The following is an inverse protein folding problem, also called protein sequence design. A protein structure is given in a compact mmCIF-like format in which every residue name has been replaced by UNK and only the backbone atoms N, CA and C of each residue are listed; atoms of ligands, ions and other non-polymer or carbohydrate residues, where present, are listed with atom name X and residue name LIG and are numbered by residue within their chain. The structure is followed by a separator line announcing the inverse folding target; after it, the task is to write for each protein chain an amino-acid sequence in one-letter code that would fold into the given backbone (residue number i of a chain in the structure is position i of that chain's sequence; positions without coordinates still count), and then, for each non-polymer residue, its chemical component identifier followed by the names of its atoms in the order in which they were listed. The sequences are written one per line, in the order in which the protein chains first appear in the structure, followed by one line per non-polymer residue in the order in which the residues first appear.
data_IF_829755139459
#
_entry.id   IF_829755139459
#
_cell.length_a   1.000
_cell.length_b   1.000
_cell.length_c   1.000
_cell.angle_alpha   90.00
_cell.angle_beta   90.00
_cell.angle_gamma   90.00
#
_symmetry.space_group_name_H-M   'P 1'
#
loop_
_entity.id
_entity.type
_entity.pdbx_description
1 polymer ?
#
# COMPACT_ATOMS: atom_id res chain seq x y z
N UNK A 1 -18.78 -16.67 36.11
CA UNK A 1 -20.09 -16.30 35.95
C UNK A 1 -21.18 -17.42 36.55
N UNK A 2 -20.97 -18.48 36.36
CA UNK A 2 -21.61 -19.26 37.00
C UNK A 2 -22.02 -19.78 38.50
N UNK A 3 -21.48 -18.93 39.29
CA UNK A 3 -21.85 -18.90 40.78
C UNK A 3 -22.92 -18.05 40.78
N UNK A 4 -23.67 -17.16 40.25
CA UNK A 4 -24.82 -16.21 40.30
C UNK A 4 -25.78 -17.14 40.75
N UNK A 5 -26.37 -16.60 42.27
CA UNK A 5 -27.30 -17.06 42.49
C UNK A 5 -28.70 -16.23 42.50
N UNK A 6 -29.27 -17.57 41.73
CA UNK A 6 -30.82 -17.11 41.34
C UNK A 6 -32.13 -17.12 42.21
N UNK A 7 -31.86 -18.31 43.06
CA UNK A 7 -32.45 -18.43 44.01
C UNK A 7 -32.35 -19.55 45.48
N UNK A 8 -32.71 -19.18 46.48
CA UNK A 8 -32.64 -19.67 47.27
C UNK A 8 -34.18 -20.81 47.60
N UNK A 9 -34.37 -21.74 47.65
CA UNK A 9 -35.67 -22.58 48.53
C UNK A 9 -35.52 -22.80 49.83
N UNK A 10 -36.70 -23.35 49.63
CA UNK A 10 -37.27 -23.13 51.38
C UNK A 10 -36.70 -23.95 52.13
N UNK A 11 -36.03 -25.07 51.89
CA UNK A 11 -34.81 -26.25 52.36
C UNK A 11 -33.51 -25.62 52.48
N UNK A 12 -33.46 -24.33 52.06
CA UNK A 12 -31.78 -23.52 52.06
C UNK A 12 -31.17 -24.27 50.89
N UNK A 13 -31.50 -25.13 50.00
CA UNK A 13 -30.83 -25.17 48.78
C UNK A 13 -30.66 -24.14 47.43
N UNK A 14 -29.72 -23.74 47.40
CA UNK A 14 -29.17 -22.53 46.44
C UNK A 14 -29.41 -22.96 44.86
N UNK A 15 -30.25 -22.51 44.10
CA UNK A 15 -30.20 -22.98 42.73
C UNK A 15 -28.98 -21.43 42.11
N UNK A 16 -28.42 -22.20 41.49
CA UNK A 16 -27.23 -21.10 40.59
C UNK A 16 -27.00 -21.07 39.35
N UNK A 17 -26.52 -20.43 38.66
CA UNK A 17 -27.31 -19.61 37.39
C UNK A 17 -26.45 -21.23 36.56
N UNK A 18 -25.35 -21.79 36.95
CA UNK A 18 -25.04 -22.90 36.31
C UNK A 18 -25.89 -24.12 36.45
N UNK A 19 -26.50 -24.16 37.43
CA UNK A 19 -27.63 -25.58 37.41
C UNK A 19 -28.65 -25.24 36.38
N UNK A 20 -28.43 -24.20 35.77
CA UNK A 20 -29.94 -23.77 34.69
C UNK A 20 -29.43 -23.50 33.33
N UNK A 21 -27.99 -23.41 33.18
CA UNK A 21 -27.82 -22.80 31.84
C UNK A 21 -26.22 -23.24 31.51
N UNK A 22 -25.39 -23.34 30.77
CA UNK A 22 -24.08 -23.55 30.06
C UNK A 22 -23.51 -22.33 30.12
N UNK A 23 -22.06 -21.91 30.94
CA UNK A 23 -21.54 -21.16 31.22
C UNK A 23 -20.40 -21.18 30.53
N UNK A 24 -19.83 -20.68 29.48
CA UNK A 24 -18.99 -20.64 28.41
C UNK A 24 -18.15 -19.63 28.02
N UNK A 25 -16.81 -19.34 27.76
CA UNK A 25 -16.36 -18.13 27.06
C UNK A 25 -16.76 -18.60 25.41
N UNK A 26 -17.44 -17.74 25.16
CA UNK A 26 -17.72 -17.95 23.32
C UNK A 26 -17.40 -16.79 22.86
N UNK A 27 -17.91 -17.01 21.00
CA UNK A 27 -17.66 -15.91 20.12
C UNK A 27 -19.22 -14.83 20.71
N UNK A 28 -19.03 -13.48 20.39
CA UNK A 28 -20.09 -12.47 20.51
C UNK A 28 -20.99 -12.80 19.49
N UNK A 29 -20.83 -13.48 18.34
CA UNK A 29 -21.55 -13.88 17.41
C UNK A 29 -20.87 -15.19 16.35
N UNK A 30 -21.72 -16.17 15.78
CA UNK A 30 -21.93 -17.54 14.92
C UNK A 30 -21.25 -17.22 13.62
N UNK A 31 -21.93 -15.83 12.91
CA UNK A 31 -22.22 -15.61 11.82
C UNK A 31 -21.22 -15.77 10.99
N UNK A 32 -19.72 -15.94 10.85
CA UNK A 32 -18.69 -15.45 10.45
C UNK A 32 -18.06 -16.52 10.78
N UNK A 33 -17.54 -17.72 9.93
CA UNK A 33 -16.36 -18.85 9.94
C UNK A 33 -15.29 -18.71 9.01
N UNK A 34 -13.95 -17.99 9.61
CA UNK A 34 -13.08 -17.24 8.93
C UNK A 34 -12.31 -18.80 8.88
N UNK A 35 -12.00 -19.10 7.74
CA UNK A 35 -10.93 -20.16 7.09
C UNK A 35 -9.37 -19.74 6.25
N UNK A 36 -8.45 -20.51 6.53
CA UNK A 36 -6.98 -20.40 5.70
C UNK A 36 -6.77 -21.35 5.86
N UNK A 37 -6.63 -21.72 4.39
CA UNK A 37 -6.05 -23.27 3.71
C UNK A 37 -6.34 -24.62 4.68
N UNK A 38 -8.22 -24.17 5.04
CA UNK A 38 -8.83 -24.87 5.59
C UNK A 38 -8.43 -25.13 6.88
N UNK A 39 -7.63 -24.29 7.90
CA UNK A 39 -7.21 -23.86 9.11
C UNK A 39 -8.70 -23.20 9.80
N UNK A 40 -8.65 -23.45 10.68
CA UNK A 40 -9.42 -21.79 11.89
C UNK A 40 -8.32 -20.62 11.63
N UNK A 41 -9.19 -19.55 11.16
CA UNK A 41 -8.33 -18.06 10.99
C UNK A 41 -9.27 -17.16 12.00
N UNK A 42 -8.47 -16.24 12.16
CA UNK A 42 -9.21 -14.55 12.46
C UNK A 42 -8.01 -13.75 11.96
N UNK A 43 -8.79 -12.44 11.44
CA UNK A 43 -8.07 -11.61 10.60
C UNK A 43 -8.31 -9.83 10.93
N UNK A 44 -7.64 -9.52 10.45
CA UNK A 44 -7.95 -7.87 10.24
C UNK A 44 -7.64 -7.51 8.89
N UNK A 45 -9.11 -6.46 8.98
CA UNK A 45 -9.42 -5.73 7.57
C UNK A 45 -8.59 -3.89 7.33
N UNK A 46 -7.10 -4.05 7.30
CA UNK A 46 -7.03 -2.59 7.13
C UNK A 46 -6.84 -1.66 6.05
N UNK A 47 -7.86 -0.89 6.35
CA UNK A 47 -7.60 0.43 5.63
C UNK A 47 -6.51 1.59 5.52
N UNK A 48 -6.06 2.14 4.93
CA UNK A 48 -5.47 2.95 4.69
C UNK A 48 -6.10 4.69 5.20
N UNK A 49 -6.24 5.37 6.16
CA UNK A 49 -6.49 6.26 6.08
C UNK A 49 -6.32 7.65 5.20
N UNK A 50 -7.46 8.57 5.05
CA UNK A 50 -7.26 9.71 4.19
C UNK A 50 -6.26 10.63 4.12
N UNK A 51 -5.16 10.53 3.13
CA UNK A 51 -4.12 11.38 3.13
C UNK A 51 -2.15 9.96 3.54
N UNK A 52 -2.84 9.28 4.21
CA UNK A 52 -1.72 8.40 4.44
C UNK A 52 -0.92 7.53 3.36
N UNK A 53 0.19 7.19 3.41
CA UNK A 53 1.63 6.80 2.65
C UNK A 53 0.89 5.00 3.04
N UNK A 54 0.46 4.56 1.55
CA UNK A 54 0.39 2.86 1.78
C UNK A 54 1.74 2.45 2.22
N UNK A 55 2.84 2.43 1.42
CA UNK A 55 4.41 2.13 1.81
C UNK A 55 4.38 1.90 3.24
N UNK A 56 4.13 3.62 3.61
CA UNK A 56 5.04 3.42 5.37
C UNK A 56 3.63 2.84 6.24
N UNK A 57 2.59 3.12 5.79
CA UNK A 57 1.98 2.42 6.61
C UNK A 57 1.64 0.79 6.49
N UNK A 58 1.84 0.30 5.66
CA UNK A 58 2.13 -1.96 5.61
C UNK A 58 3.70 -1.42 6.31
N UNK A 59 4.72 -1.15 5.77
CA UNK A 59 5.77 -1.19 7.19
C UNK A 59 5.56 -0.85 8.46
N UNK A 60 4.92 0.26 9.10
CA UNK A 60 4.39 0.16 10.01
C UNK A 60 3.88 -1.02 11.03
N UNK A 61 2.40 -1.47 10.18
CA UNK A 61 1.66 -2.61 10.12
C UNK A 61 3.14 -4.09 10.76
N UNK A 62 3.40 -3.95 9.78
CA UNK A 62 4.74 -5.10 9.55
C UNK A 62 5.64 -5.32 10.73
N UNK A 63 5.90 -4.16 10.86
CA UNK A 63 7.27 -3.85 12.52
C UNK A 63 6.16 -4.08 13.42
N UNK A 64 5.24 -3.52 13.32
CA UNK A 64 4.00 -3.89 14.78
C UNK A 64 3.78 -5.20 15.19
N UNK A 65 3.66 -5.97 13.85
CA UNK A 65 3.18 -7.38 13.89
C UNK A 65 4.59 -8.33 14.64
N UNK A 66 5.79 -7.68 14.15
CA UNK A 66 6.61 -8.26 14.36
C UNK A 66 7.65 -8.12 15.92
N UNK A 67 7.05 -7.02 16.53
CA UNK A 67 6.94 -6.94 17.96
C UNK A 67 6.42 -7.72 19.05
N UNK A 68 5.04 -7.66 18.37
CA UNK A 68 4.21 -8.67 18.94
C UNK A 68 3.90 -10.38 18.80
N UNK A 69 5.00 -10.98 18.27
CA UNK A 69 5.07 -11.87 17.30
C UNK A 69 5.62 -12.93 18.35
N UNK A 70 6.54 -12.25 19.48
CA UNK A 70 7.14 -13.13 19.96
C UNK A 70 5.59 -13.37 21.25
N UNK A 71 4.81 -12.34 21.73
CA UNK A 71 3.83 -12.90 22.93
C UNK A 71 2.74 -14.19 22.20
N UNK A 72 2.90 -14.36 20.73
CA UNK A 72 1.75 -15.19 20.85
C UNK A 72 1.60 -16.58 21.19
N UNK A 73 0.78 -17.14 21.27
CA UNK A 73 0.34 -18.31 21.77
C UNK A 73 1.62 -19.66 20.63
N UNK A 74 1.79 -20.49 20.79
CA UNK A 74 1.98 -21.63 20.29
C UNK A 74 1.31 -22.11 19.16
N UNK A 75 1.69 -22.33 17.64
CA UNK A 75 0.58 -22.07 16.92
C UNK A 75 0.34 -21.00 15.99
N UNK A 76 0.71 -19.96 16.64
CA UNK A 76 -0.06 -19.09 15.65
C UNK A 76 0.46 -18.36 15.19
N UNK A 77 0.03 -17.90 14.17
CA UNK A 77 1.50 -17.79 12.65
C UNK A 77 0.37 -16.30 12.07
N UNK A 78 0.97 -15.34 11.59
CA UNK A 78 0.55 -14.36 11.13
C UNK A 78 0.54 -15.07 9.66
N UNK A 79 -0.30 -14.18 8.84
CA UNK A 79 -0.33 -14.49 7.30
C UNK A 79 -0.72 -13.12 6.41
N UNK A 80 -0.49 -12.76 5.32
CA UNK A 80 -0.94 -11.86 4.89
C UNK A 80 -1.48 -12.24 3.58
N UNK A 81 -2.86 -12.75 3.70
CA UNK A 81 -3.41 -13.12 2.29
C UNK A 81 -3.90 -12.27 1.10
N UNK A 82 -4.13 -10.76 2.07
CA UNK A 82 -3.76 -9.29 1.13
C UNK A 82 -3.33 -8.68 1.05
N UNK A 83 -2.18 -7.45 0.25
CA UNK A 83 -1.64 -6.56 0.30
C UNK A 83 -1.75 -6.18 -0.85
N UNK A 84 -1.75 -4.91 -1.04
CA UNK A 84 -2.00 -4.21 -2.33
C UNK A 84 -0.15 -3.62 -2.20
N UNK A 85 0.21 -3.43 -1.08
CA UNK A 85 1.56 -2.73 -1.28
C UNK A 85 2.80 -2.96 -2.25
N UNK A 86 2.88 -4.61 -2.56
CA UNK A 86 3.80 -4.96 -2.97
C UNK A 86 3.55 -4.49 -4.66
N UNK A 87 2.45 -4.55 -5.10
CA UNK A 87 1.67 -4.29 -6.46
C UNK A 87 2.16 -2.87 -6.60
N UNK A 88 1.68 -1.76 -5.33
CA UNK A 88 2.16 -0.43 -5.73
C UNK A 88 3.73 -0.26 -5.97
N UNK A 89 4.47 -1.10 -5.03
CA UNK A 89 5.95 -0.94 -5.08
C UNK A 89 7.01 -0.72 -6.18
N UNK A 90 6.01 -2.06 -6.84
CA UNK A 90 6.07 -2.50 -8.40
C UNK A 90 5.75 -1.37 -9.68
N UNK A 91 4.93 -1.16 -9.26
CA UNK A 91 4.31 0.16 -9.96
C UNK A 91 5.04 1.50 -10.09
N UNK A 92 5.31 1.45 -8.84
CA UNK A 92 6.41 3.12 -9.03
C UNK A 92 8.02 2.37 -9.65
N UNK A 93 8.32 1.43 -9.56
CA UNK A 93 9.65 0.95 -9.16
C UNK A 93 9.42 0.73 -11.31
N UNK A 94 8.59 -0.11 -12.22
CA UNK A 94 8.50 -0.20 -13.02
C UNK A 94 8.29 1.12 -14.07
N UNK A 95 7.76 2.51 -13.44
CA UNK A 95 7.82 3.62 -13.79
C UNK A 95 8.89 4.30 -13.93
N UNK A 96 9.54 4.18 -12.60
CA UNK A 96 10.76 4.79 -12.26
C UNK A 96 11.67 4.35 -13.24
N UNK A 97 11.79 3.03 -13.72
CA UNK A 97 12.48 2.39 -14.85
C UNK A 97 12.65 3.15 -16.19
N UNK A 98 11.29 2.61 -16.83
CA UNK A 98 10.64 3.25 -18.07
C UNK A 98 11.10 4.80 -18.50
N UNK A 99 10.67 5.58 -17.22
CA UNK A 99 11.43 6.50 -17.35
C UNK A 99 12.97 7.09 -17.27
N UNK A 100 13.49 6.42 -16.91
CA UNK A 100 15.14 6.01 -17.27
C UNK A 100 15.49 5.74 -18.55
N UNK A 101 14.67 4.65 -18.81
CA UNK A 101 14.63 4.58 -20.29
C UNK A 101 14.72 5.42 -21.55
N UNK A 102 13.16 5.82 -21.17
CA UNK A 102 12.76 7.15 -21.84
C UNK A 102 13.82 8.41 -22.29
N UNK A 103 14.34 8.30 -21.08
CA UNK A 103 15.86 9.82 -21.14
C UNK A 103 16.88 8.57 -21.61
N UNK A 104 17.38 7.64 -21.72
CA UNK A 104 18.28 7.28 -22.00
C UNK A 104 18.30 7.32 -23.83
N UNK A 105 16.98 6.32 -23.89
CA UNK A 105 16.51 6.71 -25.95
C UNK A 105 16.35 7.81 -26.25
N UNK A 106 16.03 8.98 -25.61
CA UNK A 106 15.80 10.28 -26.03
C UNK A 106 17.16 10.89 -26.38
N UNK A 107 18.10 10.75 -25.16
CA UNK A 107 19.67 11.15 -25.48
C UNK A 107 20.36 10.51 -26.68
N UNK A 108 20.41 8.69 -26.90
CA UNK A 108 20.58 8.37 -28.12
C UNK A 108 20.11 8.70 -29.04
N UNK A 109 19.16 9.16 -29.45
CA UNK A 109 18.51 9.21 -30.27
C UNK A 109 18.75 10.97 -30.99
N UNK A 110 18.70 11.81 -29.89
CA UNK A 110 19.42 12.94 -30.10
C UNK A 110 20.86 12.90 -30.80
N UNK A 111 21.86 12.38 -29.80
CA UNK A 111 23.28 12.64 -30.41
C UNK A 111 23.43 11.61 -31.63
N UNK A 112 22.67 11.00 -32.20
CA UNK A 112 22.57 10.52 -33.48
C UNK A 112 22.16 11.39 -34.28
N UNK A 113 21.13 12.01 -34.55
CA UNK A 113 20.88 13.44 -34.92
C UNK A 113 21.92 14.79 -35.42
N UNK A 114 21.86 15.12 -34.13
CA UNK A 114 22.87 16.37 -33.95
C UNK A 114 24.24 16.62 -34.04
N UNK A 115 24.64 14.58 -33.41
CA UNK A 115 26.37 14.57 -33.53
C UNK A 115 26.92 15.70 -32.32
N UNK A 116 26.39 16.05 -31.65
CA UNK A 116 26.96 17.15 -30.52
C UNK A 116 26.52 17.36 -29.24
N UNK A 117 27.25 16.95 -28.14
CA UNK A 117 26.93 16.46 -27.11
C UNK A 117 26.54 17.42 -26.34
N UNK A 118 26.83 19.15 -27.02
CA UNK A 118 26.19 19.70 -25.95
C UNK A 118 24.35 20.43 -26.61
N UNK A 119 23.94 19.51 -27.83
CA UNK A 119 22.93 19.87 -27.93
C UNK A 119 22.30 18.83 -27.10
N UNK A 120 22.24 17.62 -27.62
CA UNK A 120 21.70 16.40 -27.19
C UNK A 120 21.58 16.85 -25.30
N UNK A 121 22.55 17.53 -24.56
CA UNK A 121 22.30 17.45 -22.95
C UNK A 121 21.46 18.39 -22.48
N UNK A 122 20.71 19.06 -23.79
CA UNK A 122 19.38 20.09 -23.38
C UNK A 122 18.29 19.49 -23.27
N UNK A 123 17.62 18.76 -23.76
CA UNK A 123 16.51 17.92 -23.78
C UNK A 123 16.67 16.69 -22.67
N UNK A 124 17.81 16.32 -22.96
CA UNK A 124 18.04 15.21 -21.33
C UNK A 124 17.86 15.95 -20.02
N UNK A 125 18.35 17.15 -19.39
CA UNK A 125 18.31 17.95 -18.63
C UNK A 125 16.94 18.62 -18.67
N UNK A 126 16.24 19.49 -19.30
CA UNK A 126 15.07 19.81 -19.39
C UNK A 126 13.75 18.64 -19.12
N UNK A 127 13.88 17.66 -19.20
CA UNK A 127 12.82 16.26 -19.08
C UNK A 127 12.74 15.81 -17.39
N UNK A 128 13.64 15.71 -16.67
CA UNK A 128 13.65 15.61 -15.48
C UNK A 128 13.46 16.95 -14.70
N UNK A 129 13.61 18.23 -15.07
CA UNK A 129 13.18 19.46 -14.76
C UNK A 129 11.72 19.42 -14.64
N UNK A 130 11.25 19.39 -15.52
CA UNK A 130 9.67 19.29 -15.48
C UNK A 130 8.91 18.36 -15.12
N UNK A 131 9.06 17.27 -14.85
CA UNK A 131 8.86 15.61 -14.37
C UNK A 131 8.74 16.35 -12.71
N UNK A 132 9.77 16.67 -12.05
CA UNK A 132 9.91 17.79 -10.91
C UNK A 132 9.01 18.34 -10.62
N UNK A 133 8.98 19.24 -11.20
CA UNK A 133 8.13 20.54 -11.52
C UNK A 133 6.79 19.80 -11.03
N UNK A 134 6.49 19.18 -12.51
CA UNK A 134 5.40 18.32 -12.00
C UNK A 134 4.68 17.97 -10.65
N UNK A 135 5.62 17.25 -9.79
CA UNK A 135 5.59 16.44 -8.80
C UNK A 135 5.24 17.57 -7.57
N UNK A 136 5.60 18.54 -7.77
CA UNK A 136 5.28 20.07 -6.91
C UNK A 136 4.79 20.58 -7.02
N UNK A 137 3.73 20.54 -8.42
CA UNK A 137 2.01 21.16 -8.92
C UNK A 137 1.60 20.12 -8.20
N UNK A 138 1.96 18.84 -8.57
CA UNK A 138 0.90 17.80 -7.98
C UNK A 138 0.56 17.98 -6.67
N UNK A 139 1.55 17.86 -5.60
CA UNK A 139 1.69 17.72 -4.32
C UNK A 139 1.14 19.53 -3.63
N UNK A 140 0.98 20.57 -4.57
CA UNK A 140 0.43 21.58 -3.80
C UNK A 140 -1.11 21.65 -4.00
N UNK A 141 -1.68 20.76 -5.13
CA UNK A 141 -2.79 20.53 -5.52
C UNK A 141 -3.54 19.33 -4.52
N UNK A 142 -2.53 18.79 -3.57
CA UNK A 142 -2.88 17.73 -2.68
C UNK A 142 -3.26 16.30 -3.56
N UNK A 143 -2.86 16.34 -5.05
CA UNK A 143 -2.76 14.74 -5.35
C UNK A 143 -1.75 14.22 -4.69
N UNK A 144 -2.43 12.42 -4.94
CA UNK A 144 -0.96 11.72 -4.54
C UNK A 144 -0.82 10.94 -6.03
N UNK A 145 1.10 10.44 -5.41
CA UNK A 145 1.73 9.45 -6.14
C UNK A 145 0.53 8.09 -6.17
N UNK A 146 -0.30 8.03 -7.34
CA UNK A 146 -0.75 6.38 -7.66
C UNK A 146 -0.71 6.18 -9.20
N UNK A 147 -1.46 5.07 -9.47
CA UNK A 147 -1.35 4.58 -10.62
C UNK A 147 -1.98 5.67 -12.24
N UNK A 148 -2.45 6.40 -11.61
CA UNK A 148 -2.98 7.24 -12.41
C UNK A 148 -2.36 8.23 -13.05
N UNK A 149 -1.67 8.85 -11.83
CA UNK A 149 -0.92 10.18 -11.85
C UNK A 149 0.21 9.41 -12.88
N UNK A 150 0.97 8.60 -12.42
CA UNK A 150 1.86 7.54 -12.76
C UNK A 150 1.92 7.31 -14.00
N UNK A 151 0.68 6.54 -14.42
CA UNK A 151 0.65 6.69 -15.90
C UNK A 151 0.46 8.00 -17.14
N UNK A 152 -0.18 9.27 -16.46
CA UNK A 152 -0.36 10.30 -16.76
C UNK A 152 1.11 10.99 -17.20
N UNK A 153 1.97 10.96 -16.27
CA UNK A 153 3.46 11.38 -16.41
C UNK A 153 4.12 10.67 -17.80
N UNK A 154 3.70 9.11 -17.80
CA UNK A 154 4.64 8.66 -18.90
C UNK A 154 4.12 8.45 -19.79
N UNK A 155 2.79 9.48 -20.50
CA UNK A 155 2.01 9.85 -21.57
C UNK A 155 2.76 10.97 -22.05
N UNK A 156 2.85 11.82 -20.96
CA UNK A 156 3.50 13.14 -21.07
C UNK A 156 4.99 13.20 -21.87
N UNK A 157 5.58 12.73 -21.36
CA UNK A 157 7.23 12.21 -21.95
C UNK A 157 7.13 13.02 -23.26
N UNK A 158 6.00 11.96 -24.01
CA UNK A 158 6.49 12.30 -25.64
C UNK A 158 6.32 13.72 -26.19
N UNK A 159 5.08 14.36 -25.28
CA UNK A 159 5.45 16.19 -25.37
C UNK A 159 5.97 16.47 -25.04
N UNK A 160 6.24 15.94 -23.53
CA UNK A 160 7.99 16.97 -23.56
C UNK A 160 9.13 17.08 -23.83
N UNK A 161 9.42 15.72 -24.82
CA UNK A 161 10.47 15.62 -25.51
C UNK A 161 10.66 16.17 -26.66
N UNK A 162 8.91 16.53 -27.22
CA UNK A 162 8.42 16.54 -28.62
C UNK A 162 9.48 18.68 -28.20
N UNK A 163 8.55 19.47 -27.51
CA UNK A 163 8.81 20.52 -27.33
C UNK A 163 10.61 20.52 -27.00
N UNK A 164 11.03 20.08 -26.54
CA UNK A 164 12.47 19.93 -25.97
C UNK A 164 13.46 20.01 -27.28
N UNK A 165 12.70 19.31 -28.06
CA UNK A 165 13.50 18.83 -29.67
C UNK A 165 13.21 19.84 -30.39
N UNK A 166 12.05 20.49 -30.47
CA UNK A 166 12.10 21.05 -31.16
C UNK A 166 12.79 22.44 -31.37
N UNK A 167 13.04 23.17 -30.24
CA UNK A 167 13.78 24.22 -29.58
C UNK A 167 14.68 24.05 -29.94
N UNK A 168 15.51 22.87 -29.73
CA UNK A 168 17.17 22.59 -30.01
C UNK A 168 17.35 22.36 -31.82
N UNK A 169 16.36 21.85 -32.50
CA UNK A 169 16.64 22.09 -34.11
C UNK A 169 16.48 23.63 -34.52
N UNK A 170 15.52 24.61 -34.15
CA UNK A 170 15.56 25.96 -34.62
C UNK A 170 16.36 26.72 -34.07
N UNK A 171 17.46 26.12 -33.51
CA UNK A 171 18.82 27.11 -33.32
C UNK A 171 19.75 26.78 -33.77
#
# INVERSE_FOLDING_TARGET
FGKVTLRVNSDGSVVRLKDVARVELGGENYNVIARINGKPAAGLGIKLATGANALDTAKAIKAKLAELQPFFPQGMKVLYPYDTTPFVQLSIHEVVKTLFEAIMLVFLVMYLFLQNMRATLIPTIAVPVVLLGTFAILAAFGYSINTLTMFGMVLAIGLLVDDAIVVVENV
#
